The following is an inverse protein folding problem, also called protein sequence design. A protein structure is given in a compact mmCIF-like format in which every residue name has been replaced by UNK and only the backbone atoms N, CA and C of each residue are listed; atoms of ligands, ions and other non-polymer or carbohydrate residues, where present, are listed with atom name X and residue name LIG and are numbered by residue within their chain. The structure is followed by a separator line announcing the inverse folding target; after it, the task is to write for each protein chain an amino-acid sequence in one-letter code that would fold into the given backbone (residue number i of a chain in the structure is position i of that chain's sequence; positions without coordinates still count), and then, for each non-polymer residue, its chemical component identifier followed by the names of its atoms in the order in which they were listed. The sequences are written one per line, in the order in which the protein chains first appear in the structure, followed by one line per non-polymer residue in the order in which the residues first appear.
data_IF_264698003906
#
_entry.id   IF_264698003906
#
_cell.length_a   1.000
_cell.length_b   1.000
_cell.length_c   1.000
_cell.angle_alpha   90.00
_cell.angle_beta   90.00
_cell.angle_gamma   90.00
#
_symmetry.space_group_name_H-M   'P 1'
#
loop_
_entity.id
_entity.type
_entity.pdbx_description
1 polymer ?
#
# COMPACT_ATOMS: atom_id res chain seq x y z
N UNK A 1 -15.86 6.53 -6.40
CA UNK A 1 -15.64 5.19 -6.84
C UNK A 1 -14.15 5.57 -7.65
N UNK A 2 -13.56 6.64 -8.60
CA UNK A 2 -12.70 6.58 -8.55
C UNK A 2 -11.39 6.56 -8.21
N UNK A 3 -11.48 6.30 -6.69
CA UNK A 3 -9.64 6.36 -6.04
C UNK A 3 -9.66 4.44 -5.98
N UNK A 4 -11.07 3.72 -6.00
CA UNK A 4 -10.95 2.28 -5.75
C UNK A 4 -10.60 1.57 -6.94
N UNK A 5 -10.90 2.37 -8.16
CA UNK A 5 -10.83 2.10 -9.15
C UNK A 5 -9.18 2.24 -9.59
N UNK A 6 -8.50 3.11 -9.40
CA UNK A 6 -7.17 3.14 -9.40
C UNK A 6 -6.35 2.82 -8.67
N UNK A 7 -7.16 2.22 -7.74
CA UNK A 7 -6.17 0.73 -6.81
C UNK A 7 -5.67 -0.24 -7.37
N UNK A 8 -6.79 -0.44 -7.83
CA UNK A 8 -7.13 -1.68 -8.18
C UNK A 8 -6.30 -1.84 -10.03
N UNK A 9 -6.21 -0.61 -11.10
CA UNK A 9 -5.37 -0.30 -11.52
C UNK A 9 -4.06 -0.59 -11.54
N UNK A 10 -3.82 0.23 -10.29
CA UNK A 10 -2.58 0.06 -9.87
C UNK A 10 -2.00 -1.46 -9.16
N UNK A 11 -2.93 -1.97 -8.70
CA UNK A 11 -2.97 -3.28 -7.90
C UNK A 11 -2.38 -4.70 -9.35
N UNK A 12 -2.81 -4.58 -10.30
CA UNK A 12 -2.98 -5.05 -11.36
C UNK A 12 -1.52 -4.95 -12.17
N UNK A 13 -1.00 -3.59 -11.88
CA UNK A 13 0.17 -2.61 -12.89
C UNK A 13 1.46 -3.88 -11.52
N UNK A 14 1.22 -3.72 -10.73
CA UNK A 14 2.16 -3.93 -9.34
C UNK A 14 1.88 -6.00 -9.80
N UNK A 15 0.80 -6.49 -10.05
CA UNK A 15 0.84 -7.76 -10.43
C UNK A 15 1.42 -8.05 -11.76
N UNK A 16 1.90 -7.45 -12.79
CA UNK A 16 1.99 -8.30 -14.44
C UNK A 16 3.03 -7.50 -14.01
N UNK A 17 4.18 -6.87 -13.40
CA UNK A 17 5.38 -6.15 -12.74
C UNK A 17 6.29 -7.94 -12.02
N UNK A 18 5.58 -8.04 -11.06
CA UNK A 18 6.16 -9.28 -10.56
C UNK A 18 5.89 -10.63 -11.27
N UNK A 19 4.86 -10.52 -12.77
CA UNK A 19 5.13 -12.00 -13.20
C UNK A 19 6.46 -11.74 -14.12
N UNK A 20 6.33 -10.63 -14.45
CA UNK A 20 7.58 -10.25 -15.32
C UNK A 20 9.29 -10.29 -14.43
N UNK A 21 9.41 -10.31 -13.21
CA UNK A 21 10.41 -10.42 -12.44
C UNK A 21 10.93 -11.93 -12.23
N UNK A 22 9.38 -12.42 -12.08
CA UNK A 22 9.26 -14.43 -11.67
C UNK A 22 9.85 -14.76 -13.77
N UNK A 23 9.35 -14.31 -14.48
CA UNK A 23 9.76 -14.87 -15.37
C UNK A 23 11.28 -14.67 -15.79
N UNK A 24 12.05 -13.47 -15.53
CA UNK A 24 12.99 -13.05 -15.55
C UNK A 24 13.94 -14.20 -14.51
N UNK A 25 13.63 -14.00 -13.26
CA UNK A 25 14.19 -15.27 -12.32
C UNK A 25 14.42 -16.34 -12.86
N UNK A 26 13.13 -16.73 -13.69
CA UNK A 26 13.16 -18.01 -14.10
C UNK A 26 14.57 -18.59 -15.30
N UNK A 27 14.20 -17.46 -16.26
CA UNK A 27 15.29 -17.51 -17.37
C UNK A 27 16.74 -17.41 -16.55
N UNK A 28 16.85 -16.74 -15.22
CA UNK A 28 18.45 -16.79 -15.23
C UNK A 28 18.79 -18.19 -14.71
N UNK A 29 17.32 -18.85 -13.85
CA UNK A 29 17.77 -20.30 -13.33
C UNK A 29 18.45 -21.07 -14.38
N UNK A 30 16.84 -20.79 -15.37
CA UNK A 30 17.56 -22.09 -16.52
C UNK A 30 18.80 -21.96 -17.14
N UNK A 31 19.27 -20.55 -17.60
CA UNK A 31 20.65 -20.71 -18.06
C UNK A 31 21.58 -21.27 -17.00
N UNK A 32 21.76 -21.02 -15.61
CA UNK A 32 22.39 -21.63 -15.10
C UNK A 32 22.32 -23.36 -14.91
N UNK A 33 20.62 -23.45 -15.00
CA UNK A 33 20.98 -25.13 -15.27
C UNK A 33 21.19 -25.65 -17.08
N UNK A 34 21.10 -25.06 -17.47
CA UNK A 34 21.70 -25.48 -18.94
C UNK A 34 23.46 -25.44 -18.83
N UNK A 35 23.59 -24.40 -18.21
CA UNK A 35 25.47 -24.18 -17.90
C UNK A 35 25.55 -25.43 -17.43
N UNK A 36 25.27 -25.71 -16.24
CA UNK A 36 25.34 -27.29 -15.83
C UNK A 36 25.45 -28.72 -16.59
N UNK A 37 24.47 -28.36 -17.07
CA UNK A 37 23.87 -29.65 -17.99
C UNK A 37 24.81 -29.92 -19.43
N UNK A 38 25.61 -28.32 -19.63
CA UNK A 38 26.73 -28.09 -20.81
C UNK A 38 28.58 -28.71 -20.24
N UNK A 39 28.27 -28.26 -19.28
CA UNK A 39 29.63 -28.57 -18.65
C UNK A 39 29.20 -30.44 -18.35
N UNK A 40 28.56 -31.02 -17.34
CA UNK A 40 28.48 -32.10 -17.51
C UNK A 40 28.82 -33.24 -18.94
N UNK A 41 28.07 -32.86 -19.62
CA UNK A 41 28.20 -33.04 -21.10
C UNK A 41 29.38 -33.69 -21.59
N UNK A 42 30.38 -32.07 -21.46
CA UNK A 42 31.74 -31.81 -21.90
C UNK A 42 32.54 -32.67 -20.94
N UNK A 43 32.56 -32.59 -19.83
CA UNK A 43 33.54 -33.67 -18.78
C UNK A 43 33.32 -35.31 -19.58
N UNK A 44 31.87 -35.24 -19.56
CA UNK A 44 31.49 -36.86 -20.20
C UNK A 44 32.06 -37.04 -21.66
N UNK A 45 32.08 -36.26 -22.53
CA UNK A 45 32.62 -36.52 -23.73
C UNK A 45 34.15 -36.57 -23.68
N UNK A 46 35.14 -35.66 -22.66
CA UNK A 46 36.46 -35.72 -22.62
C UNK A 46 36.61 -37.29 -22.03
N UNK A 47 36.21 -37.94 -21.00
CA UNK A 47 36.07 -39.26 -20.75
C UNK A 47 36.12 -40.00 -21.31
N UNK A 48 34.92 -39.99 -22.57
CA UNK A 48 34.85 -40.68 -23.66
C UNK A 48 36.12 -40.59 -24.09
N UNK A 49 36.69 -39.74 -24.35
CA UNK A 49 37.51 -39.54 -25.54
C UNK A 49 38.72 -40.27 -24.95
N UNK A 50 39.16 -39.87 -24.07
CA UNK A 50 40.25 -40.50 -23.01
C UNK A 50 39.77 -42.03 -23.15
N UNK A 51 39.25 -42.98 -22.84
CA UNK A 51 38.86 -44.05 -22.99
C UNK A 51 38.86 -44.72 -24.46
N UNK A 52 38.95 -44.06 -25.71
CA UNK A 52 39.27 -44.13 -26.97
C UNK A 52 37.47 -44.42 -27.38
N UNK A 53 36.72 -43.65 -27.45
CA UNK A 53 35.61 -43.59 -27.45
C UNK A 53 35.09 -42.36 -28.00
N UNK A 54 35.93 -42.10 -29.28
CA UNK A 54 35.61 -41.13 -30.22
C UNK A 54 34.02 -40.63 -30.40
N UNK A 55 33.35 -41.64 -31.26
CA UNK A 55 32.19 -41.49 -31.51
C UNK A 55 31.05 -41.52 -30.46
N UNK A 56 30.78 -41.92 -29.27
CA UNK A 56 30.03 -41.22 -28.25
C UNK A 56 30.49 -40.07 -27.74
N UNK A 57 31.76 -39.87 -27.65
CA UNK A 57 32.23 -38.51 -27.05
C UNK A 57 31.72 -37.16 -27.97
N UNK A 58 31.76 -37.63 -29.45
CA UNK A 58 31.07 -36.40 -30.60
C UNK A 58 29.90 -36.22 -29.84
N UNK A 59 29.23 -37.53 -29.59
CA UNK A 59 27.22 -37.04 -29.01
C UNK A 59 27.30 -36.45 -28.29
N UNK A 60 28.37 -36.02 -27.23
CA UNK A 60 28.34 -35.40 -25.78
C UNK A 60 28.82 -34.16 -26.57
N UNK A 61 29.84 -33.90 -27.22
CA UNK A 61 29.64 -32.73 -27.48
C UNK A 61 28.86 -31.83 -28.11
N UNK A 62 27.86 -32.51 -29.30
CA UNK A 62 27.19 -31.74 -29.41
C UNK A 62 25.51 -31.70 -28.30
N UNK A 63 25.21 -32.65 -27.40
CA UNK A 63 24.54 -32.23 -26.25
C UNK A 63 25.07 -31.39 -25.63
N UNK A 64 26.33 -31.08 -25.59
CA UNK A 64 26.97 -29.75 -24.68
C UNK A 64 26.65 -28.60 -25.62
N UNK A 65 26.76 -28.69 -26.60
CA UNK A 65 26.60 -27.40 -28.06
C UNK A 65 25.04 -27.01 -27.89
N UNK A 66 24.44 -28.06 -27.79
CA UNK A 66 23.01 -27.89 -27.72
C UNK A 66 22.96 -26.87 -26.63
N UNK A 67 23.07 -27.65 -24.89
CA UNK A 67 22.68 -26.84 -23.76
C UNK A 67 23.30 -25.59 -23.59
N UNK A 68 24.30 -25.31 -24.00
CA UNK A 68 25.14 -24.03 -24.28
C UNK A 68 24.22 -23.40 -25.40
N UNK A 69 23.28 -23.70 -26.36
CA UNK A 69 22.43 -23.18 -27.15
C UNK A 69 21.67 -22.36 -26.36
N UNK A 70 20.96 -22.91 -25.41
CA UNK A 70 19.48 -23.37 -24.33
C UNK A 70 19.89 -21.77 -22.99
N UNK A 71 21.54 -22.34 -22.81
CA UNK A 71 21.80 -21.17 -22.29
C UNK A 71 21.76 -19.89 -22.65
N UNK A 72 22.14 -19.63 -23.87
CA UNK A 72 22.28 -18.31 -24.33
C UNK A 72 20.83 -17.84 -24.66
N UNK A 73 20.15 -18.89 -25.38
CA UNK A 73 19.09 -18.12 -25.43
C UNK A 73 18.01 -17.39 -24.17
N UNK A 74 18.08 -18.46 -23.08
CA UNK A 74 17.33 -17.96 -21.62
C UNK A 74 18.74 -16.75 -20.96
N UNK A 75 19.84 -16.44 -21.02
CA UNK A 75 20.09 -15.41 -20.93
C UNK A 75 20.14 -14.38 -21.88
N UNK A 76 19.82 -14.24 -22.92
CA UNK A 76 19.29 -13.01 -23.85
C UNK A 76 17.66 -12.93 -23.37
N UNK A 77 16.59 -13.66 -22.96
CA UNK A 77 15.71 -13.59 -22.52
C UNK A 77 15.75 -12.92 -21.44
N UNK A 78 16.55 -13.32 -20.62
CA UNK A 78 16.33 -12.68 -19.21
C UNK A 78 17.01 -11.40 -19.42
N UNK A 79 18.36 -10.82 -19.87
CA UNK A 79 18.51 -9.76 -20.32
C UNK A 79 17.59 -8.82 -21.70
N UNK A 80 16.69 -9.51 -21.87
CA UNK A 80 15.74 -8.28 -22.72
C UNK A 80 14.93 -7.90 -21.58
N UNK A 81 14.79 -8.79 -21.08
CA UNK A 81 13.73 -8.32 -19.73
C UNK A 81 14.00 -7.46 -19.10
N UNK A 82 15.40 -6.77 -18.37
CA UNK A 82 16.10 -6.27 -17.72
C UNK A 82 15.28 -5.07 -18.01
N UNK A 83 15.72 -3.78 -18.88
CA UNK A 83 15.18 -2.73 -19.27
C UNK A 83 13.76 -2.47 -19.35
N UNK A 84 12.78 -3.52 -19.68
CA UNK A 84 11.16 -3.60 -19.37
C UNK A 84 10.76 -3.59 -17.88
N UNK A 85 11.77 -4.51 -17.16
CA UNK A 85 10.96 -4.41 -15.81
C UNK A 85 11.50 -3.07 -14.94
N UNK A 86 12.60 -2.46 -15.32
CA UNK A 86 13.43 -1.45 -14.69
C UNK A 86 12.29 -0.21 -14.72
N UNK A 87 11.67 0.22 -16.40
CA UNK A 87 10.51 0.81 -16.84
C UNK A 87 9.57 0.94 -15.90
N UNK A 88 9.15 -0.65 -16.03
CA UNK A 88 7.83 -0.79 -15.02
C UNK A 88 8.03 -0.85 -13.14
N UNK A 89 8.77 -0.82 -13.07
CA UNK A 89 9.54 -0.42 -11.63
C UNK A 89 9.01 1.30 -11.21
N UNK A 90 9.36 1.95 -12.53
CA UNK A 90 9.52 3.53 -12.18
C UNK A 90 8.08 3.60 -12.50
N UNK A 91 7.23 3.43 -13.51
CA UNK A 91 6.27 3.45 -13.28
C UNK A 91 5.17 2.98 -12.02
N UNK A 92 5.23 1.64 -11.42
CA UNK A 92 4.83 1.43 -10.45
C UNK A 92 5.15 2.19 -9.23
N UNK A 93 6.12 2.93 -9.31
CA UNK A 93 6.52 4.08 -8.30
C UNK A 93 5.96 5.27 -7.97
N UNK A 94 5.78 5.92 -9.48
CA UNK A 94 5.05 6.58 -9.61
C UNK A 94 3.62 6.84 -9.30
N UNK A 95 2.95 5.45 -9.68
CA UNK A 95 1.50 5.18 -9.75
C UNK A 95 1.23 4.85 -8.13
N UNK A 96 1.86 4.27 -7.15
CA UNK A 96 1.74 4.12 -6.02
C UNK A 96 1.62 5.85 -5.08
N UNK A 97 2.78 6.43 -5.41
CA UNK A 97 3.10 8.12 -5.17
C UNK A 97 1.71 8.56 -5.84
N UNK A 98 0.91 8.63 -7.11
CA UNK A 98 0.10 9.64 -7.40
C UNK A 98 -1.23 9.04 -6.37
N UNK A 99 -1.16 7.48 -6.21
CA UNK A 99 -2.76 7.20 -5.75
C UNK A 99 -2.22 7.20 -4.15
N UNK A 100 -1.43 8.05 -3.31
CA UNK A 100 -1.43 8.72 -1.91
C UNK A 100 -1.65 9.88 -2.05
N UNK A 101 -1.01 10.69 -3.52
CA UNK A 101 -1.65 11.62 -3.13
C UNK A 101 -3.32 12.18 -3.66
N UNK A 102 -3.77 11.19 -4.33
CA UNK A 102 -5.14 10.93 -4.43
C UNK A 102 -5.64 10.86 -2.96
N UNK A 103 -5.65 9.81 -2.00
CA UNK A 103 -5.83 9.62 -0.67
C UNK A 103 -5.63 10.96 -0.04
N UNK A 104 -4.83 11.36 0.15
CA UNK A 104 -4.61 12.52 0.80
C UNK A 104 -5.88 13.79 0.28
N UNK A 105 -5.65 13.89 -0.92
CA UNK A 105 -6.71 15.26 -1.21
C UNK A 105 -7.88 15.00 -1.18
N UNK A 106 -8.53 13.37 -0.91
CA UNK A 106 -9.82 12.98 -0.71
C UNK A 106 -10.27 13.35 0.49
N UNK A 107 -9.58 13.11 1.75
CA UNK A 107 -9.08 13.63 2.93
C UNK A 107 -9.46 15.20 3.23
N UNK A 108 -8.40 15.96 2.83
CA UNK A 108 -8.61 16.86 2.63
C UNK A 108 -10.27 17.48 2.16
N UNK A 109 -10.40 17.12 0.84
CA UNK A 109 -12.25 17.39 0.81
C UNK A 109 -13.39 16.81 1.17
N UNK A 110 -13.41 15.54 2.22
CA UNK A 110 -13.88 15.51 3.72
C UNK A 110 -13.67 16.54 4.64
N UNK A 111 -12.64 16.59 5.22
CA UNK A 111 -12.36 17.48 6.40
C UNK A 111 -13.35 19.04 5.11
N UNK A 112 -13.01 19.66 4.46
CA UNK A 112 -13.41 20.46 4.04
C UNK A 112 -15.02 20.43 3.91
N UNK A 113 -15.32 19.83 3.43
CA UNK A 113 -17.15 19.30 3.24
C UNK A 113 -17.51 19.49 4.53
N UNK A 114 -16.96 18.64 5.52
CA UNK A 114 -17.57 18.69 7.35
C UNK A 114 -17.68 20.14 7.91
N UNK A 115 -16.23 21.11 7.10
CA UNK A 115 -16.42 22.05 8.08
C UNK A 115 -17.84 23.01 7.15
N UNK A 116 -17.93 22.42 6.42
CA UNK A 116 -19.15 23.79 5.67
C UNK A 116 -20.23 23.15 5.44
N UNK A 117 -20.74 21.69 6.53
CA UNK A 117 -21.51 21.89 7.42
C UNK A 117 -22.16 21.91 8.14
N UNK A 118 -21.05 22.07 9.01
CA UNK A 118 -21.03 22.48 10.32
C UNK A 118 -21.37 24.46 10.10
N UNK A 119 -20.48 24.83 9.12
CA UNK A 119 -21.01 26.18 8.81
C UNK A 119 -22.53 26.64 8.56
N UNK A 120 -22.85 26.16 7.71
CA UNK A 120 -24.01 25.59 6.91
C UNK A 120 -25.33 25.63 8.09
N UNK A 121 -25.39 24.36 9.04
CA UNK A 121 -25.77 24.08 10.46
C UNK A 121 -25.87 25.15 11.31
N UNK A 122 -24.89 25.86 11.71
CA UNK A 122 -24.76 27.10 12.28
C UNK A 122 -25.44 28.49 11.74
N UNK A 123 -25.51 28.81 10.36
CA UNK A 123 -26.31 29.75 9.75
C UNK A 123 -27.77 29.56 9.96
N UNK A 124 -28.12 28.01 9.89
CA UNK A 124 -29.33 27.41 9.82
C UNK A 124 -30.21 27.86 11.38
N UNK A 125 -29.36 27.86 12.35
CA UNK A 125 -29.54 27.77 13.37
C UNK A 125 -29.83 29.69 13.92
N UNK A 126 -28.77 30.18 13.52
CA UNK A 126 -28.91 31.41 13.52
C UNK A 126 -30.10 32.40 12.88
N UNK A 127 -30.56 31.91 11.53
CA UNK A 127 -31.66 32.43 11.32
C UNK A 127 -32.74 31.86 11.90
N UNK A 128 -32.91 30.43 12.49
CA UNK A 128 -34.19 30.21 13.19
C UNK A 128 -34.70 31.10 14.00
N UNK A 129 -32.85 31.64 15.16
CA UNK A 129 -32.75 32.13 16.37
C UNK A 129 -33.69 33.53 15.86
N UNK A 130 -32.84 34.25 14.84
CA UNK A 130 -33.60 35.47 14.62
C UNK A 130 -34.78 35.66 14.47
N UNK A 131 -35.85 34.52 13.28
CA UNK A 131 -36.99 34.42 13.06
C UNK A 131 -37.90 34.27 14.17
N UNK A 132 -37.61 33.43 15.29
CA UNK A 132 -38.08 33.38 16.70
C UNK A 132 -37.92 34.80 17.44
N UNK A 133 -36.97 35.54 16.89
CA UNK A 133 -36.84 36.97 18.01
C UNK A 133 -37.69 37.90 17.12
N UNK A 134 -38.01 37.92 15.64
CA UNK A 134 -39.10 38.65 15.06
C UNK A 134 -40.82 38.26 15.32
N UNK A 135 -40.83 36.70 15.57
CA UNK A 135 -42.23 36.35 16.08
C UNK A 135 -42.78 36.61 17.39
N UNK A 136 -41.72 37.22 18.53
CA UNK A 136 -41.97 37.51 19.51
C UNK A 136 -42.88 38.62 19.36
N UNK A 137 -43.99 38.49 19.73
CA UNK A 137 -45.34 39.89 19.71
C UNK A 137 -45.23 40.43 20.84
N UNK A 138 -44.79 42.13 20.99
CA UNK A 138 -44.93 42.97 22.15
C UNK A 138 -45.68 42.41 23.39
N UNK A 139 -46.91 42.21 23.35
CA UNK A 139 -47.81 42.20 23.94
C UNK A 139 -47.48 41.04 25.55
N UNK A 140 -47.03 39.87 25.58
CA UNK A 140 -46.43 39.27 26.66
C UNK A 140 -44.68 39.09 26.68
N UNK A 141 -44.56 39.92 27.26
CA UNK A 141 -42.50 39.46 27.60
C UNK A 141 -42.57 38.37 28.24
N UNK A 142 -43.55 37.64 29.40
CA UNK A 142 -42.62 37.15 30.36
C UNK A 142 -42.80 35.55 30.15
N UNK A 143 -43.53 35.37 29.35
CA UNK A 143 -44.32 33.65 29.03
C UNK A 143 -43.23 33.45 27.90
N UNK A 144 -43.08 33.69 27.32
CA UNK A 144 -42.44 33.82 25.75
C UNK A 144 -40.78 33.99 25.83
N UNK A 145 -40.25 34.54 26.66
CA UNK A 145 -38.58 34.80 27.00
C UNK A 145 -38.28 33.76 27.60
N UNK A 146 -38.87 33.06 28.94
CA UNK A 146 -38.72 31.94 29.34
C UNK A 146 -39.11 30.29 28.13
N UNK A 147 -39.73 30.34 27.18
CA UNK A 147 -39.57 29.53 26.30
C UNK A 147 -38.44 29.50 25.36
N UNK A 148 -38.07 30.59 25.25
CA UNK A 148 -36.59 31.10 24.35
C UNK A 148 -35.37 30.52 25.04
N UNK A 149 -35.85 30.77 26.37
CA UNK A 149 -33.97 30.70 27.32
C UNK A 149 -34.15 29.23 26.85
N UNK A 150 -35.22 28.33 27.53
CA UNK A 150 -34.78 26.98 27.05
C UNK A 150 -34.67 26.37 25.96
N UNK A 151 -35.15 27.00 25.07
CA UNK A 151 -35.55 26.17 23.61
C UNK A 151 -33.89 26.70 22.91
N UNK A 152 -32.91 27.74 23.33
CA UNK A 152 -31.60 27.98 23.58
C UNK A 152 -30.69 27.30 23.99
N UNK A 153 -30.44 27.16 25.30
CA UNK A 153 -30.19 26.18 26.38
C UNK A 153 -30.53 24.77 26.03
N UNK A 154 -31.56 23.89 25.34
CA UNK A 154 -31.64 23.15 24.54
C UNK A 154 -30.85 23.01 23.44
N UNK A 155 -30.59 23.97 22.57
CA UNK A 155 -29.82 23.30 21.59
C UNK A 155 -28.20 23.93 21.91
N UNK A 156 -27.88 24.91 22.95
CA UNK A 156 -26.58 24.76 22.80
C UNK A 156 -26.50 23.56 23.69
N UNK A 157 -26.74 23.10 24.74
CA UNK A 157 -26.69 21.54 24.97
C UNK A 157 -26.27 20.34 24.07
N UNK A 158 -27.09 20.68 22.83
CA UNK A 158 -27.58 19.47 21.46
C UNK A 158 -25.95 19.77 20.82
N UNK A 159 -25.98 21.08 20.88
CA UNK A 159 -23.88 21.60 20.20
C UNK A 159 -23.05 21.42 21.03
N UNK A 160 -23.24 21.21 22.06
CA UNK A 160 -21.98 20.98 23.18
C UNK A 160 -21.77 19.49 22.79
N UNK A 161 -22.87 18.41 22.88
CA UNK A 161 -23.08 17.16 22.77
C UNK A 161 -22.43 16.56 21.57
N UNK A 162 -22.36 17.56 20.66
CA UNK A 162 -22.44 16.70 19.25
C UNK A 162 -21.06 17.34 19.12
N UNK A 163 -19.88 18.23 19.79
CA UNK A 163 -18.47 18.90 19.91
C UNK A 163 -18.04 17.32 20.96
N UNK A 164 -18.56 17.25 22.01
CA UNK A 164 -18.05 16.15 22.45
C UNK A 164 -18.01 14.55 22.25
N UNK A 165 -19.20 14.18 21.30
CA UNK A 165 -18.97 13.12 20.60
C UNK A 165 -17.77 13.03 19.29
N UNK A 166 -17.76 14.13 18.27
CA UNK A 166 -16.94 14.97 17.43
C UNK A 166 -15.30 14.46 17.91
N UNK A 167 -15.05 14.94 19.68
CA UNK A 167 -13.93 14.74 20.42
C UNK A 167 -13.44 13.46 21.05
N UNK A 168 -14.64 12.98 21.24
CA UNK A 168 -14.09 11.30 21.61
C UNK A 168 -14.08 10.26 20.54
N UNK A 169 -14.65 10.55 19.42
CA UNK A 169 -14.38 9.91 17.70
C UNK A 169 -13.00 10.75 17.33
N UNK A 170 -12.09 11.61 17.53
CA UNK A 170 -10.93 11.88 17.43
C UNK A 170 -9.86 11.05 18.29
N UNK A 171 -9.91 10.69 19.49
CA UNK A 171 -9.70 10.56 20.79
C UNK A 171 -9.61 8.34 20.15
N UNK A 172 -10.75 8.56 20.10
CA UNK A 172 -10.20 6.93 19.60
C UNK A 172 -9.49 6.73 18.37
N UNK A 173 -9.61 7.43 17.10
CA UNK A 173 -8.84 7.29 16.18
C UNK A 173 -7.74 7.32 16.35
N UNK A 174 -6.83 8.39 17.32
CA UNK A 174 -5.45 8.82 18.30
C UNK A 174 -5.25 6.94 18.99
N UNK A 175 -6.07 6.79 19.66
CA UNK A 175 -5.48 5.32 20.31
C UNK A 175 -5.23 4.81 19.27
N UNK A 176 -6.20 4.40 18.16
CA UNK A 176 -5.99 3.26 17.66
C UNK A 176 -4.90 3.47 16.26
N UNK A 177 -4.19 4.71 16.51
CA UNK A 177 -2.79 4.66 15.15
C UNK A 177 -1.66 4.50 16.94
N UNK A 178 -1.93 5.00 18.06
CA UNK A 178 -0.46 4.69 19.20
C UNK A 178 -0.73 2.39 19.30
N UNK A 179 -2.07 2.30 18.70
CA UNK A 179 -2.37 0.57 18.52
C UNK A 179 -1.35 -0.21 17.57
N UNK A 180 -1.32 0.53 16.42
CA UNK A 180 -1.25 0.34 14.90
C UNK A 180 0.51 0.61 15.19
N UNK A 181 1.09 1.73 15.78
CA UNK A 181 2.23 2.03 16.18
C UNK A 181 2.88 0.59 16.78
N UNK A 182 2.47 0.34 18.25
CA UNK A 182 2.74 -0.71 18.94
C UNK A 182 3.10 -1.68 18.31
N UNK A 183 1.85 -2.16 17.30
CA UNK A 183 2.18 -3.66 16.42
C UNK A 183 2.86 -3.73 15.52
N UNK A 184 3.29 -2.67 14.54
CA UNK A 184 4.44 -2.61 14.05
C UNK A 184 5.59 -2.67 14.82
N UNK A 185 5.92 -2.63 16.15
CA UNK A 185 6.87 -2.38 16.73
C UNK A 185 7.13 -3.99 17.11
N UNK A 186 5.95 -4.69 17.54
CA UNK A 186 6.15 -6.63 18.06
C UNK A 186 6.70 -7.15 16.77
N UNK A 187 5.86 -6.78 16.17
CA UNK A 187 6.27 -7.11 14.24
C UNK A 187 8.54 -6.64 13.99
N UNK A 188 8.56 -5.86 14.10
CA UNK A 188 10.21 -5.57 13.87
C UNK A 188 10.69 -6.39 15.07
N UNK A 189 10.50 -6.60 16.37
CA UNK A 189 11.33 -7.38 17.08
C UNK A 189 10.57 -8.54 16.85
N UNK A 190 9.87 -9.44 16.30
CA UNK A 190 9.41 -10.62 16.11
C UNK A 190 10.32 -11.08 14.83
N UNK A 191 10.62 -10.11 14.05
CA UNK A 191 11.56 -10.76 12.64
C UNK A 191 12.72 -10.48 13.21
N UNK A 192 13.57 -9.49 13.81
CA UNK A 192 14.51 -9.41 14.54
C UNK A 192 15.01 -10.90 15.44
N UNK A 193 13.90 -11.06 15.98
CA UNK A 193 14.06 -12.73 16.85
C UNK A 193 14.13 -14.22 16.28
N UNK A 194 13.67 -13.93 14.36
CA UNK A 194 13.52 -15.19 13.73
C UNK A 194 14.34 -14.64 12.68
N UNK A 195 15.18 -13.42 13.03
CA UNK A 195 16.59 -13.73 11.93
C UNK A 195 17.60 -14.06 12.92
N UNK A 196 17.30 -14.29 14.28
CA UNK A 196 18.79 -14.93 15.21
C UNK A 196 19.24 -13.81 15.86
N UNK A 197 18.91 -12.97 15.80
CA UNK A 197 19.59 -11.32 16.65
C UNK A 197 19.25 -11.61 18.10
N UNK A 198 20.39 -11.58 19.08
CA UNK A 198 19.73 -11.11 20.63
C UNK A 198 18.92 -10.27 20.75
N UNK A 199 18.16 -10.07 21.91
CA UNK A 199 17.30 -9.02 22.11
C UNK A 199 17.74 -7.85 22.44
N UNK A 200 17.66 -6.16 22.27
CA UNK A 200 18.13 -5.62 22.92
C UNK A 200 18.00 -5.64 24.22
N UNK A 201 19.05 -5.27 25.35
CA UNK A 201 19.02 -5.28 26.67
C UNK A 201 17.99 -3.86 26.92
N UNK A 202 17.33 -3.80 28.16
CA UNK A 202 16.73 -3.11 28.42
C UNK A 202 17.75 -2.19 29.04
N UNK A 203 18.08 -0.59 29.03
CA UNK A 203 18.93 0.48 29.29
C UNK A 203 17.96 1.12 30.75
N UNK A 204 18.27 0.19 31.84
CA UNK A 204 17.16 1.18 32.94
C UNK A 204 18.57 2.25 33.42
N UNK A 205 17.35 3.54 32.75
CA UNK A 205 17.89 4.99 34.09
C UNK A 205 16.46 5.78 34.06
#
# INVERSE_FOLDING_TARGET
NNIADAESAVAETIGNLRLMEQDHDEDVAAAADWGRKALAASNKADELRAAGNTADADKFDNLAKIALGKQVSSETEAKDAEPTIASQTTVVAQLKTGLDQMHVKLSELISKRDELVARAKTADAQSQVIDAVKSIDVMDPTSELGRFEDKVRREEAKVAGQQELAASSLDSQFENLDDLGKQAEVDARLAALKAGGSAPQAITQ
#
